data_IF_569165377691
#
_entry.id   IF_569165377691
#
_cell.length_a   1.000
_cell.length_b   1.000
_cell.length_c   1.000
_cell.angle_alpha   90.00
_cell.angle_beta   90.00
_cell.angle_gamma   90.00
#
_symmetry.space_group_name_H-M   'P 1'
#
loop_
_entity.id
_entity.type
_entity.pdbx_description
1 polymer ?
#
# COMPACT_ATOMS: atom_id res chain seq x y z
N UNK A 1 -44.87 -62.52 -14.23
CA UNK A 1 -43.83 -63.21 -15.08
C UNK A 1 -42.81 -61.98 -15.20
N UNK A 2 -41.94 -61.74 -14.64
CA UNK A 2 -40.28 -61.74 -15.26
C UNK A 2 -39.83 -60.57 -15.53
N UNK A 3 -38.86 -59.85 -14.39
CA UNK A 3 -37.74 -60.04 -14.29
C UNK A 3 -37.07 -59.11 -14.99
N UNK A 4 -36.32 -57.99 -14.06
CA UNK A 4 -35.29 -57.74 -13.54
C UNK A 4 -34.46 -56.25 -14.05
N UNK A 5 -34.17 -55.71 -12.70
CA UNK A 5 -33.28 -55.58 -11.87
C UNK A 5 -31.80 -54.97 -13.05
N UNK A 6 -31.31 -53.45 -13.21
CA UNK A 6 -30.25 -53.60 -13.14
C UNK A 6 -29.97 -51.94 -12.50
N UNK A 7 -29.08 -52.29 -12.04
CA UNK A 7 -28.61 -51.23 -11.03
C UNK A 7 -27.37 -50.33 -11.62
N UNK A 8 -27.23 -49.05 -11.55
CA UNK A 8 -26.15 -48.50 -12.60
C UNK A 8 -25.59 -47.54 -11.15
N UNK A 9 -24.63 -47.64 -10.61
CA UNK A 9 -23.51 -47.62 -9.63
C UNK A 9 -23.31 -46.19 -10.50
N UNK A 10 -23.63 -44.91 -10.26
CA UNK A 10 -22.59 -43.71 -10.86
C UNK A 10 -21.55 -43.53 -9.73
N UNK A 11 -20.66 -44.36 -9.81
CA UNK A 11 -19.17 -43.63 -8.93
C UNK A 11 -18.79 -42.09 -9.26
N UNK A 12 -19.58 -40.91 -8.62
CA UNK A 12 -18.82 -40.17 -8.77
C UNK A 12 -17.43 -39.82 -7.97
N UNK A 13 -16.78 -39.30 -9.29
CA UNK A 13 -15.57 -39.22 -8.50
C UNK A 13 -15.04 -37.58 -8.17
N UNK A 14 -15.51 -37.08 -7.42
CA UNK A 14 -14.88 -36.03 -6.26
C UNK A 14 -13.41 -35.85 -7.11
N UNK A 15 -12.91 -34.82 -7.62
CA UNK A 15 -12.11 -34.41 -7.96
C UNK A 15 -11.72 -33.30 -7.02
N UNK A 16 -11.39 -33.92 -5.67
CA UNK A 16 -10.87 -32.56 -4.32
C UNK A 16 -9.57 -32.21 -5.01
N UNK A 17 -9.76 -30.98 -5.99
CA UNK A 17 -8.38 -30.21 -6.42
C UNK A 17 -7.61 -29.83 -5.00
N UNK A 18 -6.23 -29.99 -4.91
CA UNK A 18 -5.41 -29.23 -3.93
C UNK A 18 -5.80 -28.00 -3.45
N UNK A 19 -6.74 -27.61 -2.82
CA UNK A 19 -6.86 -26.09 -2.30
C UNK A 19 -5.10 -25.95 -1.68
N UNK A 20 -4.69 -25.21 -2.76
CA UNK A 20 -3.39 -24.45 -1.91
C UNK A 20 -3.97 -23.77 -0.65
N UNK A 21 -3.41 -24.65 0.56
CA UNK A 21 -3.68 -23.92 1.86
C UNK A 21 -2.42 -23.15 1.32
N UNK A 22 -2.62 -21.64 2.10
CA UNK A 22 -1.86 -20.69 2.16
C UNK A 22 -0.85 -20.87 3.08
N UNK A 23 0.06 -21.51 3.71
CA UNK A 23 0.25 -21.54 4.56
C UNK A 23 0.76 -20.54 5.38
N UNK A 24 0.35 -20.02 6.36
CA UNK A 24 0.62 -18.76 6.73
C UNK A 24 1.96 -18.61 7.46
N UNK A 25 2.36 -17.35 7.15
CA UNK A 25 3.87 -17.27 7.40
C UNK A 25 4.42 -17.68 9.15
N UNK A 26 5.98 -18.31 8.75
CA UNK A 26 6.23 -18.72 9.67
C UNK A 26 6.38 -17.39 10.88
N UNK A 27 6.29 -17.71 12.16
CA UNK A 27 6.26 -16.54 12.95
C UNK A 27 7.87 -15.90 13.37
N UNK A 28 8.60 -16.60 12.72
CA UNK A 28 9.87 -15.84 13.26
C UNK A 28 10.43 -14.81 12.00
N UNK A 29 9.69 -15.10 10.57
CA UNK A 29 9.51 -14.78 9.58
C UNK A 29 8.84 -13.31 9.00
N UNK A 30 7.47 -13.56 9.91
CA UNK A 30 6.56 -12.19 10.73
C UNK A 30 7.35 -11.70 11.74
N UNK A 31 8.03 -11.85 11.90
CA UNK A 31 8.87 -11.06 13.31
C UNK A 31 9.84 -9.97 12.66
N UNK A 32 10.53 -10.57 11.42
CA UNK A 32 11.62 -10.13 10.95
C UNK A 32 10.68 -9.07 10.00
N UNK A 33 9.67 -10.05 9.39
CA UNK A 33 9.23 -8.46 8.47
C UNK A 33 8.13 -7.37 8.98
N UNK A 34 7.90 -7.40 9.90
CA UNK A 34 7.60 -6.62 10.99
C UNK A 34 8.24 -5.59 11.28
N UNK A 35 9.54 -6.01 11.55
CA UNK A 35 10.60 -4.80 11.70
C UNK A 35 10.77 -4.10 10.58
N UNK A 36 11.37 -4.95 9.55
CA UNK A 36 11.48 -4.26 8.28
C UNK A 36 10.19 -2.88 7.65
N UNK A 37 9.10 -3.26 8.01
CA UNK A 37 8.19 -2.06 7.80
C UNK A 37 8.60 -1.05 9.06
N UNK A 38 8.35 -1.25 9.88
CA UNK A 38 8.85 -0.19 11.14
C UNK A 38 10.36 0.66 10.34
N UNK A 39 11.17 -0.27 10.77
CA UNK A 39 12.21 0.20 10.65
C UNK A 39 12.91 1.11 9.18
N UNK A 40 12.09 0.80 8.04
CA UNK A 40 12.17 0.95 6.59
C UNK A 40 11.00 2.74 6.47
N UNK A 41 10.53 2.91 7.56
CA UNK A 41 9.50 4.03 7.71
C UNK A 41 8.03 3.99 7.22
N UNK A 42 7.42 2.41 6.80
CA UNK A 42 6.75 2.26 6.03
C UNK A 42 5.25 2.10 7.02
N UNK A 43 5.56 2.22 8.61
CA UNK A 43 4.71 2.21 9.73
C UNK A 43 4.29 3.87 9.68
N UNK A 44 5.64 4.58 9.81
CA UNK A 44 5.41 6.25 9.99
C UNK A 44 4.30 6.56 9.03
N UNK A 45 4.28 6.27 7.79
CA UNK A 45 3.78 6.94 6.32
C UNK A 45 2.53 5.85 6.78
N UNK A 46 1.90 5.27 7.37
CA UNK A 46 0.45 5.05 7.84
C UNK A 46 0.36 5.98 8.73
N UNK A 47 0.78 5.91 9.83
CA UNK A 47 0.43 7.32 10.85
C UNK A 47 0.37 8.70 9.78
N UNK A 48 1.39 9.01 9.40
CA UNK A 48 0.77 10.59 8.66
C UNK A 48 -0.32 10.18 7.73
N UNK A 49 -0.51 9.41 7.01
CA UNK A 49 -2.17 9.13 6.58
C UNK A 49 -3.02 9.58 7.38
N UNK A 50 -3.10 8.90 8.85
CA UNK A 50 -4.08 9.40 9.64
C UNK A 50 -4.27 10.60 9.91
N UNK A 51 -3.26 10.71 10.70
CA UNK A 51 -2.86 12.28 10.99
C UNK A 51 -3.24 13.40 9.53
N UNK A 52 -3.37 13.41 8.20
CA UNK A 52 -3.59 13.68 7.31
C UNK A 52 -4.81 13.95 7.32
N UNK A 53 -6.13 12.71 7.47
CA UNK A 53 -7.25 12.32 7.27
C UNK A 53 -7.79 13.38 8.65
N UNK A 54 -6.82 13.53 9.60
CA UNK A 54 -7.78 14.19 10.57
C UNK A 54 -7.79 15.42 10.12
N UNK A 55 -6.56 16.41 9.91
CA UNK A 55 -6.60 17.55 9.45
C UNK A 55 -7.35 17.45 8.23
N UNK A 56 -8.00 17.02 7.11
CA UNK A 56 -8.44 17.27 6.17
C UNK A 56 -9.93 17.40 7.10
N UNK A 57 -10.33 16.27 7.81
CA UNK A 57 -11.71 16.45 8.18
C UNK A 57 -12.08 17.69 9.41
N UNK A 58 -10.88 17.78 9.96
CA UNK A 58 -10.91 18.94 10.56
C UNK A 58 -11.30 20.66 9.77
N UNK A 59 -10.95 20.34 8.84
CA UNK A 59 -10.62 21.69 7.75
C UNK A 59 -12.12 21.56 7.19
N UNK A 60 -12.79 20.73 6.95
CA UNK A 60 -14.09 20.49 6.19
C UNK A 60 -15.32 20.99 7.31
N UNK A 61 -15.06 20.22 8.45
CA UNK A 61 -15.77 20.68 9.49
C UNK A 61 -15.61 22.63 9.83
N UNK A 62 -14.64 22.88 9.64
CA UNK A 62 -14.58 24.47 9.71
C UNK A 62 -15.03 25.16 9.14
N UNK A 63 -15.34 24.73 8.03
CA UNK A 63 -15.58 25.02 6.65
C UNK A 63 -17.32 25.11 6.47
N UNK A 64 -17.98 24.25 6.76
CA UNK A 64 -19.22 23.58 7.07
C UNK A 64 -20.22 23.74 8.48
N UNK A 65 -19.24 23.52 9.37
CA UNK A 65 -19.82 23.54 10.97
C UNK A 65 -18.92 24.00 11.65
N UNK A 66 -18.82 25.19 11.28
CA UNK A 66 -17.63 25.94 12.64
C UNK A 66 -17.86 25.96 14.06
N UNK A 67 -19.15 25.71 14.66
CA UNK A 67 -19.95 25.27 15.38
C UNK A 67 -19.37 24.39 16.36
N UNK A 68 -19.21 23.25 15.80
CA UNK A 68 -18.66 21.73 15.82
C UNK A 68 -17.46 21.82 16.15
N UNK A 69 -16.11 22.54 15.52
CA UNK A 69 -14.94 22.28 15.59
C UNK A 69 -14.08 22.35 16.74
N UNK A 70 -14.62 22.75 17.53
CA UNK A 70 -14.29 22.30 19.34
C UNK A 70 -14.20 21.31 19.83
N UNK A 71 -15.56 20.60 19.79
CA UNK A 71 -16.04 19.44 20.01
C UNK A 71 -15.41 18.35 19.53
N UNK A 72 -15.43 18.64 18.08
CA UNK A 72 -14.93 17.62 16.91
C UNK A 72 -13.23 17.67 17.07
N UNK A 73 -12.54 18.73 17.90
CA UNK A 73 -11.25 18.23 17.85
C UNK A 73 -10.80 17.43 19.71
N UNK A 74 -12.03 17.69 20.23
CA UNK A 74 -11.79 16.82 21.81
C UNK A 74 -12.54 15.52 21.22
N UNK A 75 -13.60 14.81 20.54
CA UNK A 75 -13.56 13.71 20.04
C UNK A 75 -12.46 12.92 19.65
N UNK A 76 -11.97 13.46 18.27
CA UNK A 76 -10.79 13.42 17.50
C UNK A 76 -9.64 12.62 18.90
N UNK A 77 -9.38 13.71 19.59
CA UNK A 77 -8.24 13.29 20.70
C UNK A 77 -8.46 11.75 21.02
N UNK A 78 -9.84 12.10 21.80
CA UNK A 78 -10.24 10.78 22.86
C UNK A 78 -10.55 9.49 21.66
N UNK A 79 -10.56 9.88 20.67
CA UNK A 79 -10.67 8.67 19.52
C UNK A 79 -9.16 8.08 19.17
N UNK A 80 -8.12 8.72 19.55
CA UNK A 80 -6.46 8.72 19.12
C UNK A 80 -6.35 6.83 19.58
N UNK A 81 -6.41 6.49 20.79
CA UNK A 81 -6.25 5.11 20.87
C UNK A 81 -6.75 3.64 19.58
N UNK A 82 -7.69 3.98 19.03
CA UNK A 82 -8.37 3.38 18.17
C UNK A 82 -7.32 3.72 16.62
N UNK A 83 -7.33 4.85 16.45
CA UNK A 83 -6.62 5.15 15.27
C UNK A 83 -4.88 4.67 15.46
N UNK A 84 -4.40 4.83 16.77
CA UNK A 84 -3.27 3.70 17.03
C UNK A 84 -3.51 2.14 17.16
N UNK A 85 -4.60 1.50 16.96
CA UNK A 85 -4.61 0.57 16.87
C UNK A 85 -4.97 -0.12 15.72
N UNK A 86 -5.63 0.49 14.57
CA UNK A 86 -5.60 0.64 13.47
C UNK A 86 -4.76 0.95 12.57
N UNK A 87 -3.98 1.70 12.70
CA UNK A 87 -2.40 1.66 12.15
C UNK A 87 -1.60 0.55 12.71
N UNK A 88 -1.50 -0.14 14.28
CA UNK A 88 -0.64 -1.02 14.32
C UNK A 88 -1.41 -2.31 13.50
N UNK A 89 -2.26 -2.70 12.99
CA UNK A 89 -3.18 -3.71 12.21
C UNK A 89 -2.65 -3.36 11.04
N UNK A 90 -2.38 -2.37 10.70
CA UNK A 90 -1.87 -2.02 9.15
C UNK A 90 -0.67 -2.44 9.10
N UNK A 91 -0.16 -2.33 10.11
CA UNK A 91 1.63 -2.48 10.37
C UNK A 91 1.61 -4.03 10.29
N UNK A 92 0.87 -4.89 10.67
CA UNK A 92 1.03 -6.48 11.15
C UNK A 92 0.51 -7.04 9.72
N UNK A 93 -0.66 -6.51 9.34
CA UNK A 93 -0.83 -6.81 7.57
C UNK A 93 0.25 -6.55 6.59
N UNK A 94 0.65 -5.57 6.97
CA UNK A 94 1.89 -5.11 5.41
C UNK A 94 3.35 -6.40 5.77
N UNK A 95 3.24 -6.54 7.37
CA UNK A 95 4.49 -7.65 7.88
C UNK A 95 4.03 -9.10 7.31
N UNK A 96 2.60 -9.50 6.67
CA UNK A 96 2.60 -10.66 5.90
C UNK A 96 2.39 -10.29 4.64
N UNK A 97 2.23 -9.76 4.04
CA UNK A 97 2.49 -8.85 2.43
C UNK A 97 4.16 -9.56 2.55
N UNK A 98 5.13 -8.75 3.38
CA UNK A 98 6.43 -8.88 3.02
C UNK A 98 7.11 -10.12 3.49
N UNK A 99 6.86 -10.98 4.27
CA UNK A 99 6.70 -12.34 4.51
C UNK A 99 6.13 -13.44 3.64
N UNK A 100 5.04 -13.31 2.90
CA UNK A 100 4.89 -13.60 2.00
C UNK A 100 5.69 -13.84 0.46
N UNK A 101 6.44 -12.73 0.23
CA UNK A 101 7.09 -12.36 -0.72
C UNK A 101 8.93 -12.58 -0.86
N UNK A 102 8.95 -12.46 0.55
CA UNK A 102 10.46 -11.96 0.76
C UNK A 102 10.74 -13.54 1.42
N UNK A 103 12.09 -13.88 1.12
CA UNK A 103 12.61 -14.82 2.07
C UNK A 103 13.30 -14.73 3.43
N UNK A 104 13.03 -15.42 4.68
CA UNK A 104 13.38 -15.18 5.63
C UNK A 104 15.12 -14.57 5.73
N UNK A 105 15.57 -15.14 4.55
CA UNK A 105 17.47 -14.53 4.89
C UNK A 105 17.05 -13.15 4.61
N UNK A 106 16.18 -12.72 3.32
CA UNK A 106 16.19 -11.58 2.31
C UNK A 106 15.66 -10.60 3.60
N UNK A 107 14.44 -10.96 4.24
CA UNK A 107 13.67 -10.44 5.25
C UNK A 107 15.07 -9.81 6.59
N UNK A 108 15.96 -10.82 7.16
CA UNK A 108 17.17 -10.64 7.68
C UNK A 108 18.05 -9.81 7.50
N UNK A 109 18.26 -9.06 6.37
CA UNK A 109 19.26 -9.19 5.32
C UNK A 109 18.89 -7.05 5.23
N UNK A 110 17.47 -7.33 5.16
CA UNK A 110 16.69 -6.10 4.66
C UNK A 110 16.56 -5.30 6.42
N UNK A 111 16.23 -5.78 7.31
CA UNK A 111 16.33 -5.67 8.93
C UNK A 111 17.50 -5.19 9.43
N UNK A 112 18.86 -5.32 9.08
CA UNK A 112 19.71 -5.37 9.64
C UNK A 112 20.17 -3.96 8.35
N UNK A 113 19.97 -4.11 7.09
CA UNK A 113 20.14 -2.90 6.79
C UNK A 113 19.49 -1.31 7.01
N UNK A 114 18.22 -1.74 7.01
CA UNK A 114 17.46 -0.43 7.80
C UNK A 114 17.49 -0.03 9.08
N UNK A 115 18.27 -1.42 10.32
CA UNK A 115 18.66 -0.83 11.53
C UNK A 115 20.20 -0.09 11.45
N UNK A 116 20.78 -0.32 10.20
CA UNK A 116 21.92 0.02 10.07
C UNK A 116 22.10 1.74 9.60
N UNK A 117 23.51 2.36 9.96
CA UNK A 117 23.56 4.11 9.80
C UNK A 117 23.16 4.66 8.17
N UNK A 118 23.55 3.54 7.56
CA UNK A 118 22.53 3.81 5.93
C UNK A 118 21.55 4.03 5.96
N UNK A 119 20.66 2.33 5.98
CA UNK A 119 19.15 2.76 6.16
C UNK A 119 18.54 3.76 7.07
N UNK A 120 19.09 3.69 8.43
CA UNK A 120 18.58 5.26 9.05
C UNK A 120 18.56 6.30 8.13
N UNK A 121 19.58 6.79 7.53
CA UNK A 121 19.93 8.00 6.61
C UNK A 121 19.27 7.89 5.29
N UNK A 122 19.14 6.35 4.61
CA UNK A 122 18.12 6.53 3.16
C UNK A 122 16.36 7.23 4.15
N UNK A 123 16.33 6.38 4.90
CA UNK A 123 14.71 6.72 5.39
C UNK A 123 14.84 8.10 6.24
N UNK A 124 15.53 8.67 7.01
CA UNK A 124 15.43 9.67 7.12
C UNK A 124 15.13 10.69 5.72
N UNK A 125 16.24 10.35 5.11
CA UNK A 125 16.35 11.80 3.58
C UNK A 125 14.74 11.37 2.91
N UNK A 126 13.92 10.26 2.43
CA UNK A 126 12.89 10.27 1.88
C UNK A 126 12.07 10.77 2.13
N UNK A 127 11.36 11.61 2.71
CA UNK A 127 10.11 12.73 2.41
C UNK A 127 10.62 13.67 1.56
N UNK A 128 12.04 14.55 1.84
CA UNK A 128 12.72 15.07 0.99
C UNK A 128 12.56 15.16 -0.32
N UNK A 129 13.37 13.96 -0.57
CA UNK A 129 13.69 13.09 -1.70
C UNK A 129 12.38 13.21 -2.55
N UNK A 130 11.05 12.44 -2.23
CA UNK A 130 10.13 12.36 -2.90
C UNK A 130 9.36 14.09 -2.98
N UNK A 131 9.58 14.86 -1.83
CA UNK A 131 8.59 15.81 -2.18
C UNK A 131 9.70 16.97 -3.46
N UNK A 132 10.90 16.65 -3.59
CA UNK A 132 12.17 16.99 -4.60
C UNK A 132 11.59 16.65 -5.99
N UNK A 133 11.32 15.02 -5.94
CA UNK A 133 10.98 14.28 -7.06
C UNK A 133 9.83 14.97 -7.71
N UNK A 134 8.95 14.74 -6.77
CA UNK A 134 7.23 15.59 -7.36
C UNK A 134 7.53 16.63 -8.07
N UNK A 135 8.51 17.99 -7.33
CA UNK A 135 8.82 18.39 -7.98
C UNK A 135 9.11 18.63 -9.37
N UNK A 136 10.20 18.15 -9.15
CA UNK A 136 11.12 18.05 -10.59
C UNK A 136 10.12 17.13 -11.44
N UNK A 137 9.52 15.95 -11.45
CA UNK A 137 8.67 14.92 -12.16
C UNK A 137 7.04 16.52 -12.73
N UNK A 138 6.50 17.15 -12.34
CA UNK A 138 5.77 17.82 -12.56
C UNK A 138 6.24 19.03 -13.66
N UNK A 139 7.42 19.42 -13.53
CA UNK A 139 7.78 20.43 -14.20
C UNK A 139 8.88 19.54 -15.73
N UNK A 140 9.20 18.58 -15.10
CA UNK A 140 9.31 17.61 -16.56
C UNK A 140 8.47 16.82 -17.29
N UNK A 141 7.29 16.96 -16.90
CA UNK A 141 5.81 16.37 -16.94
C UNK A 141 5.46 17.85 -18.42
N UNK A 142 5.55 18.85 -18.03
CA UNK A 142 4.96 20.56 -18.56
C UNK A 142 6.08 20.70 -19.54
N UNK A 143 7.30 20.07 -19.34
CA UNK A 143 8.24 20.17 -20.53
C UNK A 143 7.96 19.37 -21.82
N UNK A 144 7.78 18.10 -21.13
CA UNK A 144 7.86 17.03 -22.20
C UNK A 144 6.22 17.30 -23.22
N UNK A 145 5.44 17.70 -21.90
CA UNK A 145 3.64 17.51 -22.63
C UNK A 145 4.05 18.90 -23.94
N UNK A 146 4.44 19.76 -24.09
CA UNK A 146 4.72 20.55 -25.02
C UNK A 146 5.65 20.31 -25.68
N UNK A 147 7.00 19.71 -25.59
CA UNK A 147 7.83 18.71 -26.43
C UNK A 147 7.07 18.53 -27.66
N UNK A 148 6.36 17.07 -27.14
CA UNK A 148 5.56 16.10 -27.64
C UNK A 148 4.61 16.48 -28.43
N UNK A 149 3.82 17.63 -27.93
CA UNK A 149 2.82 18.57 -29.09
C UNK A 149 3.05 19.07 -29.83
N UNK A 150 4.58 19.70 -29.96
CA UNK A 150 4.75 20.45 -31.19
C UNK A 150 5.45 18.97 -32.18
N UNK A 151 6.58 18.20 -31.91
CA UNK A 151 7.26 17.36 -32.83
C UNK A 151 5.52 16.70 -32.68
N UNK A 152 4.84 16.07 -32.42
CA UNK A 152 3.37 15.65 -33.36
C UNK A 152 2.56 16.29 -34.21
N UNK A 153 2.34 17.70 -34.05
CA UNK A 153 1.98 18.56 -35.17
C UNK A 153 2.87 19.06 -36.01
N UNK A 154 4.28 18.67 -35.84
CA UNK A 154 5.37 18.94 -36.65
C UNK A 154 4.85 17.96 -37.89
N UNK A 155 4.84 16.33 -37.01
CA UNK A 155 4.84 14.85 -38.03
C UNK A 155 3.36 15.01 -38.76
N UNK A 156 2.33 15.44 -38.28
CA UNK A 156 1.15 15.58 -38.72
C UNK A 156 0.73 16.52 -40.25
N UNK A 157 1.67 17.71 -39.90
CA UNK A 157 1.68 18.44 -40.71
C UNK A 157 2.44 17.89 -42.06
N UNK A 158 3.61 17.09 -42.30
CA UNK A 158 4.44 16.42 -43.31
C UNK A 158 3.16 15.88 -43.95
N UNK A 159 2.18 14.52 -43.20
CA UNK A 159 1.33 13.86 -43.88
C UNK A 159 0.35 14.70 -44.41
N UNK A 160 -0.08 15.95 -44.49
CA UNK A 160 -0.52 16.54 -45.04
C UNK A 160 -2.29 17.09 -43.59
N UNK A 161 -2.24 16.89 -42.57
CA UNK A 161 -3.32 16.53 -41.47
C UNK A 161 -3.08 17.76 -40.52
N UNK A 162 -3.80 18.60 -40.37
CA UNK A 162 -3.82 19.49 -39.05
C UNK A 162 -4.44 18.98 -38.02
N UNK A 163 -3.12 18.86 -36.96
CA UNK A 163 -3.89 18.63 -35.53
C UNK A 163 -3.38 19.38 -34.50
#
# INVERSE_FOLDING_TARGET
MDRRALCAIALGLLLVGPACAQIAPEPESLGLARRVVVDSGLARSFRGLVEQMQVELKAQAAATRPDATKDLGAVLSGLQPEFDAATEAMTDRAAVFFADRLSRRELADCAVFFAGPSGKAYVAAQPALIGDLAGAMSEWRRQTSVAMLTRVREKMREKGRDF
#
